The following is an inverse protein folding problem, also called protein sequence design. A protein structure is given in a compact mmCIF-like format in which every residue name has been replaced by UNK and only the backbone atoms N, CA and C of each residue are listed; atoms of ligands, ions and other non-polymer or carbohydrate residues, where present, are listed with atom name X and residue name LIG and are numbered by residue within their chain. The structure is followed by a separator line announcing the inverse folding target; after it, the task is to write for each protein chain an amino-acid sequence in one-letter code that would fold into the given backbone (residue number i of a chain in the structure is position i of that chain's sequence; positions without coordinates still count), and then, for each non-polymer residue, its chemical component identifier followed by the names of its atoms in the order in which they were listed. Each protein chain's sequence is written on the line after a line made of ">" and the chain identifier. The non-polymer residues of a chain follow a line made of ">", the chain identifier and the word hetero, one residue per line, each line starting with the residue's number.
data_IF_684150066348
#
_entry.id   IF_684150066348
#
_cell.length_a   1.000
_cell.length_b   1.000
_cell.length_c   1.000
_cell.angle_alpha   90.00
_cell.angle_beta   90.00
_cell.angle_gamma   90.00
#
_symmetry.space_group_name_H-M   'P 1'
#
loop_
_entity.id
_entity.type
_entity.pdbx_description
1 polymer ?
#
# COMPACT_ATOMS: atom_id res chain seq x y z
N UNK A 1 12.90 3.91 -13.23
CA UNK A 1 12.25 5.51 -12.48
C UNK A 1 11.37 4.61 -11.31
N UNK A 2 11.11 5.24 -10.69
CA UNK A 2 9.79 5.08 -9.77
C UNK A 2 8.42 4.79 -10.79
N UNK A 3 7.32 3.70 -9.88
CA UNK A 3 6.56 3.63 -10.56
C UNK A 3 5.60 2.87 -9.48
N UNK A 4 4.39 3.51 -9.64
CA UNK A 4 2.79 2.67 -8.25
C UNK A 4 3.04 0.95 -8.75
N UNK A 5 3.15 0.34 -7.78
CA UNK A 5 2.31 -1.19 -8.00
C UNK A 5 1.77 -1.47 -8.14
N UNK A 6 0.46 -0.89 -7.77
CA UNK A 6 -1.06 -0.41 -7.24
C UNK A 6 -1.56 0.06 -5.95
N UNK A 7 -2.84 -0.13 -5.68
CA UNK A 7 -3.81 0.68 -4.74
C UNK A 7 -4.47 -0.76 -4.08
N UNK A 8 -4.72 -0.47 -3.21
CA UNK A 8 -5.90 -1.34 -2.55
C UNK A 8 -6.66 -0.68 -1.13
N UNK A 9 -7.83 -0.64 -1.65
CA UNK A 9 -8.88 -0.20 -0.46
C UNK A 9 -9.30 -1.08 0.78
N UNK A 10 -8.96 -1.13 1.85
CA UNK A 10 -9.22 -1.79 3.24
C UNK A 10 -10.28 -0.57 3.90
N UNK A 11 -11.56 -1.90 4.14
CA UNK A 11 -12.71 -1.36 4.31
C UNK A 11 -12.92 -2.37 6.41
N UNK A 12 -12.71 -1.36 7.50
CA UNK A 12 -13.08 -1.94 8.37
C UNK A 12 -14.03 -2.19 8.51
N UNK A 13 -14.34 -3.87 9.22
CA UNK A 13 -15.91 -4.29 9.68
C UNK A 13 -16.58 -3.33 10.67
N UNK A 14 -15.86 -2.67 11.31
CA UNK A 14 -16.40 -1.89 12.06
C UNK A 14 -16.39 -0.67 12.11
N UNK A 15 -17.81 -0.11 12.28
CA UNK A 15 -17.67 1.52 11.72
C UNK A 15 -16.83 2.90 12.21
N UNK A 16 -15.74 2.19 13.66
CA UNK A 16 -14.44 3.12 13.95
C UNK A 16 -13.61 1.65 14.14
N UNK A 17 -12.26 1.93 14.21
CA UNK A 17 -10.86 1.57 14.23
C UNK A 17 -10.61 1.25 15.61
N UNK A 18 -10.89 0.54 16.26
CA UNK A 18 -10.49 0.55 17.36
C UNK A 18 -9.10 -0.69 18.01
N UNK A 19 -8.73 -1.12 18.93
CA UNK A 19 -7.07 -1.61 19.19
C UNK A 19 -7.80 -3.05 19.06
N UNK A 20 -9.00 -3.18 19.35
CA UNK A 20 -9.71 -4.77 19.42
C UNK A 20 -9.84 -5.17 17.40
N UNK A 21 -10.17 -4.34 17.00
CA UNK A 21 -10.39 -4.24 15.26
C UNK A 21 -9.11 -4.39 14.85
N UNK A 22 -7.79 -3.89 15.62
CA UNK A 22 -6.44 -4.13 14.51
C UNK A 22 -5.92 -5.50 15.09
N UNK A 23 -6.40 -6.14 15.97
CA UNK A 23 -5.62 -7.50 16.63
C UNK A 23 -6.82 -9.05 16.27
N UNK A 24 -7.54 -8.39 16.65
CA UNK A 24 -9.22 -9.41 16.41
C UNK A 24 -9.28 -10.15 15.07
N UNK A 25 -8.89 -11.43 15.03
CA UNK A 25 -9.20 -11.75 13.48
C UNK A 25 -10.47 -12.63 13.32
N UNK A 26 -11.40 -11.92 14.24
CA UNK A 26 -12.98 -11.76 13.70
C UNK A 26 -13.12 -10.20 13.25
N UNK A 27 -12.12 -9.69 13.74
CA UNK A 27 -12.66 -8.04 13.54
C UNK A 27 -11.97 -7.68 12.00
N UNK A 28 -11.88 -8.62 11.01
CA UNK A 28 -11.24 -8.33 10.00
C UNK A 28 -10.87 -7.07 9.06
N UNK A 29 -10.57 -6.17 8.45
CA UNK A 29 -10.60 -5.52 7.57
C UNK A 29 -11.23 -6.04 6.28
N UNK A 30 -12.24 -5.31 5.66
CA UNK A 30 -12.04 -6.20 4.02
C UNK A 30 -11.20 -5.28 2.95
N UNK A 31 -10.14 -6.30 2.23
CA UNK A 31 -9.67 -5.82 1.36
C UNK A 31 -10.56 -5.71 0.03
N UNK A 32 -10.23 -5.16 -0.76
CA UNK A 32 -10.72 -4.96 -1.94
C UNK A 32 -9.69 -4.52 -3.48
N UNK A 33 -9.56 -5.39 -4.35
CA UNK A 33 -8.88 -5.38 -5.14
C UNK A 33 -9.40 -5.50 -6.57
N UNK A 34 -9.72 -5.05 -7.30
CA UNK A 34 -9.20 -3.56 -7.68
C UNK A 34 -10.51 -2.39 -7.00
N UNK A 35 -9.61 -1.32 -6.75
CA UNK A 35 -10.53 -0.57 -5.87
C UNK A 35 -11.39 -0.01 -6.14
N UNK A 36 -12.65 -0.06 -5.92
CA UNK A 36 -13.89 0.90 -6.85
C UNK A 36 -13.70 2.14 -7.22
N UNK A 37 -13.00 3.08 -7.39
CA UNK A 37 -12.91 4.22 -7.94
C UNK A 37 -12.49 4.45 -9.51
N UNK A 38 -12.99 5.87 -9.90
CA UNK A 38 -12.74 6.45 -11.26
C UNK A 38 -11.22 6.46 -11.80
N UNK A 39 -10.82 5.92 -13.06
CA UNK A 39 -9.27 5.80 -13.16
C UNK A 39 -8.44 7.47 -12.58
N UNK A 40 -9.31 8.37 -12.94
CA UNK A 40 -8.64 9.38 -12.71
C UNK A 40 -8.18 10.29 -10.91
N UNK A 41 -9.37 9.34 -10.33
CA UNK A 41 -9.03 9.23 -8.71
C UNK A 41 -7.71 8.00 -8.57
N UNK A 42 -7.52 6.92 -9.06
CA UNK A 42 -6.31 5.98 -8.79
C UNK A 42 -5.43 6.68 -9.20
N UNK A 43 -5.40 7.15 -10.39
CA UNK A 43 -4.09 8.06 -10.97
C UNK A 43 -3.65 9.22 -10.21
N UNK A 44 -4.90 9.99 -9.47
CA UNK A 44 -4.12 10.68 -8.20
C UNK A 44 -3.64 10.32 -6.98
N UNK A 45 -4.35 9.29 -6.74
CA UNK A 45 -3.76 8.77 -5.46
C UNK A 45 -2.18 8.20 -5.59
N UNK A 46 -2.04 7.15 -6.60
CA UNK A 46 -1.00 6.90 -7.29
C UNK A 46 0.18 7.76 -7.01
N UNK A 47 -0.12 8.69 -8.28
CA UNK A 47 1.02 9.98 -8.11
C UNK A 47 1.35 10.48 -6.99
N UNK A 48 0.06 10.70 -5.73
CA UNK A 48 0.75 11.07 -4.70
C UNK A 48 1.50 10.24 -4.00
N UNK A 49 1.21 9.04 -3.89
CA UNK A 49 2.16 8.32 -2.99
C UNK A 49 3.60 8.43 -4.07
N UNK A 50 3.64 8.20 -5.33
CA UNK A 50 4.98 8.55 -6.15
C UNK A 50 6.08 9.69 -5.39
N UNK A 51 5.00 10.71 -5.74
CA UNK A 51 5.60 11.91 -4.52
C UNK A 51 6.12 12.18 -3.48
N UNK A 52 5.02 11.39 -2.92
CA UNK A 52 5.71 11.52 -1.57
C UNK A 52 6.53 10.32 -0.79
N UNK A 53 6.98 8.90 -2.12
CA UNK A 53 8.09 8.42 -1.82
C UNK A 53 9.04 9.60 -2.29
N UNK A 54 9.21 10.20 -3.61
CA UNK A 54 10.31 11.01 -4.12
C UNK A 54 10.83 12.05 -2.74
N UNK A 55 9.85 12.80 -2.62
CA UNK A 55 9.90 13.40 -1.77
C UNK A 55 10.88 13.15 -0.72
N UNK A 56 10.72 12.20 0.20
CA UNK A 56 11.27 11.78 1.74
C UNK A 56 12.56 10.80 1.15
N UNK A 57 13.36 10.70 -0.22
CA UNK A 57 14.16 10.75 -0.33
C UNK A 57 14.06 8.51 -0.66
N UNK A 58 12.80 8.33 -0.62
CA UNK A 58 13.24 6.85 -0.31
C UNK A 58 13.41 5.65 -1.85
N UNK A 59 14.32 4.99 -1.57
CA UNK A 59 14.49 3.91 -2.72
C UNK A 59 13.93 2.41 -2.24
N UNK A 60 13.81 1.55 -3.14
CA UNK A 60 12.99 0.28 -2.83
C UNK A 60 11.48 0.43 -2.94
N UNK A 61 10.93 -0.23 -2.00
CA UNK A 61 9.42 -0.13 -1.62
C UNK A 61 8.93 0.59 -0.43
N UNK A 62 8.00 1.24 -0.91
CA UNK A 62 7.10 2.04 0.43
C UNK A 62 5.61 1.81 -0.05
N UNK A 63 4.97 1.64 1.59
CA UNK A 63 3.55 1.89 1.50
C UNK A 63 3.13 3.37 2.18
N UNK A 64 2.12 4.08 1.02
CA UNK A 64 1.60 5.32 1.43
C UNK A 64 0.25 5.02 1.81
N UNK A 65 -0.16 5.69 3.48
CA UNK A 65 -1.61 4.95 3.33
C UNK A 65 -2.30 6.60 3.52
N UNK A 66 -3.59 6.03 2.75
CA UNK A 66 -4.60 7.43 2.04
C UNK A 66 -5.87 7.04 3.63
N UNK A 67 -6.39 8.36 3.50
CA UNK A 67 -7.83 8.36 4.13
C UNK A 67 -8.45 9.23 3.08
N UNK A 68 -9.62 8.18 2.16
CA UNK A 68 -10.17 8.99 1.01
C UNK A 68 -11.98 9.75 2.02
N UNK A 69 -11.91 10.87 1.94
CA UNK A 69 -12.89 11.52 1.84
C UNK A 69 -13.66 12.79 1.50
N UNK A 70 -15.10 12.89 1.24
CA UNK A 70 -15.00 14.14 -0.15
C UNK A 70 -14.16 14.09 -1.22
N UNK A 71 -14.18 13.30 -2.12
CA UNK A 71 -13.15 13.66 -3.14
C UNK A 71 -11.78 13.51 -2.87
N UNK A 72 -11.07 14.17 -1.58
CA UNK A 72 -10.19 14.21 -1.32
C UNK A 72 -9.35 13.02 -0.83
N UNK A 73 -7.84 12.45 -1.02
CA UNK A 73 -6.98 12.38 -0.38
C UNK A 73 -5.85 12.95 0.57
N UNK A 74 -6.18 12.21 1.84
CA UNK A 74 -5.45 12.46 2.77
C UNK A 74 -4.20 12.19 3.39
N UNK A 75 -2.63 12.03 2.97
CA UNK A 75 -1.91 11.04 3.67
C UNK A 75 -1.72 11.64 5.04
N UNK A 76 -1.94 9.92 5.23
CA UNK A 76 -1.66 9.86 6.81
C UNK A 76 -0.12 9.60 7.27
N UNK A 77 -0.24 8.47 6.53
CA UNK A 77 1.59 7.74 6.71
C UNK A 77 2.29 7.65 5.29
N UNK A 78 3.51 7.51 5.27
CA UNK A 78 4.39 6.78 4.72
C UNK A 78 5.17 5.20 4.94
N UNK A 79 5.21 4.47 4.97
CA UNK A 79 5.95 3.50 5.48
C UNK A 79 6.65 2.74 4.77
N UNK A 80 8.33 3.17 5.07
CA UNK A 80 9.71 3.07 4.31
C UNK A 80 9.83 1.36 4.55
N UNK A 81 9.20 0.59 5.59
CA UNK A 81 9.47 -0.68 5.83
C UNK A 81 7.93 -1.51 5.86
N UNK A 82 7.14 -1.38 4.70
CA UNK A 82 5.69 -2.51 4.65
C UNK A 82 6.25 -3.75 4.66
N UNK A 83 5.00 -4.43 5.58
CA UNK A 83 4.79 -5.90 5.88
C UNK A 83 5.71 -6.55 4.24
N UNK A 84 6.11 -8.02 5.09
CA UNK A 84 6.73 -9.03 3.46
C UNK A 84 6.27 -9.96 4.00
N UNK A 85 4.74 -10.34 4.68
CA UNK A 85 4.48 -11.94 4.85
C UNK A 85 3.84 -11.84 3.87
N UNK A 86 3.42 -13.10 3.63
CA UNK A 86 2.57 -13.52 2.20
C UNK A 86 0.68 -13.20 2.69
N UNK A 87 0.75 -13.21 3.75
CA UNK A 87 -0.42 -11.60 3.92
C UNK A 87 -0.68 -10.30 4.19
N UNK A 88 0.49 -9.95 3.63
CA UNK A 88 0.70 -8.30 3.79
C UNK A 88 0.52 -7.55 2.43
N UNK A 89 0.07 -6.40 2.97
CA UNK A 89 -0.62 -5.45 1.59
C UNK A 89 0.37 -5.49 0.69
N UNK A 90 1.46 -4.95 0.67
CA UNK A 90 2.38 -4.91 -0.51
C UNK A 90 2.28 -6.46 -1.55
N UNK A 91 2.45 -7.42 -0.83
CA UNK A 91 2.53 -8.85 -1.55
C UNK A 91 1.48 -9.13 -1.97
N UNK A 92 0.03 -8.81 -1.39
CA UNK A 92 -1.19 -8.88 -2.00
C UNK A 92 -1.44 -7.99 -3.72
N UNK A 93 -1.00 -6.36 -3.68
CA UNK A 93 -1.05 -5.82 -4.31
C UNK A 93 -0.22 -6.36 -5.53
N UNK A 94 1.04 -6.57 -5.00
CA UNK A 94 2.01 -7.49 -6.34
C UNK A 94 1.33 -8.79 -6.44
N UNK A 95 0.69 -9.52 -5.84
CA UNK A 95 0.23 -10.73 -6.64
C UNK A 95 -1.22 -10.44 -7.48
N UNK A 96 -1.35 -9.39 -7.44
CA UNK A 96 -2.88 -9.15 -8.04
C UNK A 96 -2.39 -8.31 -9.43
N UNK A 97 -1.31 -8.07 -9.61
CA UNK A 97 -0.93 -7.39 -10.32
C UNK A 97 0.35 -8.15 -11.34
N UNK A 98 0.21 -9.47 -11.14
CA UNK A 98 0.84 -11.17 -11.38
C UNK A 98 2.38 -11.24 -11.07
N UNK A 99 2.70 -10.44 -9.96
CA UNK A 99 3.96 -10.74 -9.25
C UNK A 99 3.85 -11.50 -8.31
N UNK A 100 4.71 -12.78 -8.04
CA UNK A 100 4.51 -13.65 -6.99
C UNK A 100 5.49 -13.14 -6.03
N UNK A 101 4.81 -13.53 -4.55
CA UNK A 101 5.74 -13.29 -3.39
C UNK A 101 7.19 -13.86 -3.39
N UNK A 102 7.66 -14.84 -4.69
CA UNK A 102 8.97 -15.23 -4.55
C UNK A 102 9.62 -14.24 -5.44
N UNK A 103 9.51 -13.55 -6.40
CA UNK A 103 10.32 -12.66 -7.23
C UNK A 103 9.60 -11.20 -6.79
N UNK A 104 9.01 -10.12 -5.65
CA UNK A 104 8.61 -9.49 -5.20
C UNK A 104 9.60 -9.51 -4.23
N UNK A 105 10.07 -10.68 -3.34
CA UNK A 105 11.21 -10.25 -2.09
C UNK A 105 12.54 -10.31 -2.87
N UNK A 106 12.96 -11.20 -4.41
CA UNK A 106 14.15 -11.30 -4.83
C UNK A 106 14.57 -9.72 -5.52
N UNK A 107 13.28 -9.32 -6.29
CA UNK A 107 13.72 -7.82 -6.27
C UNK A 107 14.05 -6.84 -5.26
N UNK A 108 13.44 -7.16 -4.61
CA UNK A 108 13.74 -6.28 -3.01
C UNK A 108 15.44 -6.40 -2.78
N UNK A 109 15.58 -7.21 -2.48
CA UNK A 109 17.07 -8.03 -1.67
C UNK A 109 18.09 -7.45 -3.15
N UNK A 110 17.68 -7.56 -4.45
CA UNK A 110 18.46 -7.00 -5.17
C UNK A 110 18.81 -5.74 -5.43
N UNK A 111 17.92 -5.40 -4.93
CA UNK A 111 17.63 -3.42 -4.66
C UNK A 111 18.22 -2.93 -3.71
N UNK A 112 18.48 -3.93 -2.77
CA UNK A 112 18.93 -3.82 -0.84
C UNK A 112 20.45 -2.63 -0.96
N UNK A 113 20.42 -1.36 -0.08
CA UNK A 113 21.25 -1.02 -0.41
C UNK A 113 21.77 -0.32 0.94
N UNK A 114 22.67 -0.17 1.47
CA UNK A 114 23.37 0.77 3.02
C UNK A 114 23.30 2.06 2.02
N UNK A 115 23.25 2.82 1.05
CA UNK A 115 23.58 3.89 0.54
C UNK A 115 22.52 4.92 -0.24
N UNK A 116 21.24 4.03 0.45
CA UNK A 116 19.82 5.20 -0.15
C UNK A 116 19.77 5.84 0.58
#
# INVERSE_FOLDING_TARGET
>A
GNKSLGTIELVPKRKFYDYKAKYDKKAKTKHILPVDLPSEKLNEVENLALKAHKITGCKGITRSDFRYNNNKFYLLEVNTQPGLTELSLVPEIAKFKGISFYNLIKWIINNASINR
#
